data_IF_962695014586
#
_entry.id   IF_962695014586
#
_cell.length_a   1.000
_cell.length_b   1.000
_cell.length_c   1.000
_cell.angle_alpha   90.00
_cell.angle_beta   90.00
_cell.angle_gamma   90.00
#
_symmetry.space_group_name_H-M   'P 1'
#
loop_
_entity.id
_entity.type
_entity.pdbx_description
1 polymer ?
#
# COMPACT_ATOMS: atom_id res chain seq x y z
N UNK A 1 -3.09 6.19 -14.27
CA UNK A 1 -2.54 6.80 -13.27
C UNK A 1 -1.35 7.12 -12.87
N UNK A 2 -1.16 8.72 -12.91
CA UNK A 2 0.12 8.89 -12.82
C UNK A 2 1.25 8.68 -11.11
N UNK A 3 1.81 7.68 -10.92
CA UNK A 3 2.47 7.42 -9.58
C UNK A 3 3.63 7.98 -9.46
N UNK A 4 4.18 8.18 -8.14
CA UNK A 4 5.66 8.91 -7.71
C UNK A 4 6.70 7.98 -8.13
N UNK A 5 7.69 9.01 -8.69
CA UNK A 5 8.97 7.95 -9.17
C UNK A 5 9.35 7.43 -8.02
N UNK A 6 9.61 6.37 -7.84
CA UNK A 6 10.76 5.44 -7.05
C UNK A 6 12.11 5.82 -7.41
N UNK A 7 12.62 6.52 -6.28
CA UNK A 7 14.55 6.96 -7.55
C UNK A 7 15.53 5.74 -7.18
N UNK A 8 15.03 4.80 -7.71
CA UNK A 8 15.73 3.13 -8.34
C UNK A 8 16.10 3.14 -9.50
N UNK A 9 17.26 2.36 -9.55
CA UNK A 9 17.89 2.63 -10.73
C UNK A 9 18.84 4.20 -10.84
N UNK A 10 18.61 4.18 -12.91
CA UNK A 10 19.36 5.71 -13.49
C UNK A 10 18.08 6.40 -13.96
N UNK A 11 17.84 7.41 -13.09
CA UNK A 11 16.99 8.52 -13.47
C UNK A 11 16.98 9.21 -14.65
N UNK A 12 17.64 8.94 -15.04
CA UNK A 12 18.03 9.92 -16.42
C UNK A 12 17.80 9.15 -17.83
N UNK A 13 17.30 7.73 -17.61
CA UNK A 13 16.50 6.70 -18.44
C UNK A 13 15.06 6.55 -17.99
N UNK A 14 14.59 7.18 -16.86
CA UNK A 14 12.89 7.48 -16.09
C UNK A 14 12.88 8.41 -15.97
N UNK A 15 13.16 9.45 -17.30
CA UNK A 15 12.30 10.67 -17.28
C UNK A 15 10.81 10.68 -17.61
N UNK A 16 10.23 9.96 -18.30
CA UNK A 16 8.66 9.21 -18.68
C UNK A 16 9.03 7.67 -18.92
N UNK A 17 8.04 7.19 -18.11
CA UNK A 17 7.73 5.43 -18.27
C UNK A 17 6.70 5.33 -18.45
N UNK A 18 5.95 4.56 -19.30
CA UNK A 18 4.40 4.41 -19.42
C UNK A 18 4.29 2.83 -19.45
N UNK A 19 3.61 2.19 -18.39
CA UNK A 19 2.79 1.18 -18.56
C UNK A 19 1.51 0.56 -18.58
N UNK A 20 1.86 -0.46 -19.64
CA UNK A 20 -0.08 -0.75 -19.82
C UNK A 20 -0.03 -2.00 -19.97
N UNK A 21 0.81 -3.01 -19.33
CA UNK A 21 0.83 -4.29 -19.42
C UNK A 21 1.38 -5.19 -18.78
N UNK A 22 1.48 -6.47 -17.66
CA UNK A 22 2.93 -6.91 -16.87
C UNK A 22 4.28 -6.89 -16.93
N UNK A 23 4.03 -7.40 -18.79
CA UNK A 23 5.15 -7.36 -19.27
C UNK A 23 6.28 -6.26 -19.21
N UNK A 24 5.40 -5.10 -19.55
CA UNK A 24 6.21 -3.55 -19.42
C UNK A 24 7.34 -3.73 -17.63
N UNK A 25 6.56 -3.93 -16.45
CA UNK A 25 7.31 -4.29 -15.19
C UNK A 25 8.32 -5.02 -15.55
N UNK A 26 8.44 -5.91 -16.26
CA UNK A 26 9.82 -6.43 -16.64
C UNK A 26 10.76 -5.85 -17.63
N UNK A 27 10.69 -5.39 -18.49
CA UNK A 27 11.15 -4.65 -19.88
C UNK A 27 11.71 -3.76 -19.22
N UNK A 28 11.19 -3.11 -17.86
CA UNK A 28 11.56 -1.82 -17.23
C UNK A 28 12.16 -2.06 -15.78
N UNK A 29 12.58 -3.58 -15.83
CA UNK A 29 13.00 -3.84 -14.33
C UNK A 29 12.83 -3.38 -13.19
N UNK A 30 11.34 -3.52 -12.82
CA UNK A 30 10.68 -2.89 -11.54
C UNK A 30 10.82 -3.53 -10.46
N UNK A 31 11.30 -2.94 -9.57
CA UNK A 31 11.28 -3.77 -8.23
C UNK A 31 10.17 -4.55 -7.63
N UNK A 32 10.32 -4.90 -6.64
CA UNK A 32 9.11 -5.69 -5.68
C UNK A 32 7.77 -4.35 -4.86
N UNK A 33 9.20 -3.15 -4.84
CA UNK A 33 8.09 -2.04 -4.54
C UNK A 33 7.17 -1.60 -5.50
N UNK A 34 8.50 -1.38 -6.86
CA UNK A 34 7.18 -0.60 -7.78
C UNK A 34 6.06 -1.59 -8.42
N UNK A 35 6.62 -2.88 -8.66
CA UNK A 35 5.61 -3.70 -8.91
C UNK A 35 4.22 -3.62 -7.74
N UNK A 36 4.00 -3.37 -6.47
CA UNK A 36 3.62 -3.42 -5.37
C UNK A 36 2.57 -1.85 -5.74
N UNK A 37 2.84 -1.07 -6.30
CA UNK A 37 1.94 0.32 -7.04
C UNK A 37 1.75 -0.01 -7.59
N UNK A 38 2.42 -0.66 -8.94
CA UNK A 38 1.78 -0.41 -10.24
C UNK A 38 1.03 -1.75 -10.90
N UNK A 39 1.49 -2.84 -10.44
CA UNK A 39 0.85 -4.35 -10.87
C UNK A 39 -0.73 -4.12 -10.57
N UNK A 40 -1.52 -3.52 -9.69
CA UNK A 40 -2.60 -3.74 -8.88
C UNK A 40 -3.76 -2.38 -10.21
N UNK A 41 -2.89 -1.48 -10.36
CA UNK A 41 -3.90 -0.50 -11.48
C UNK A 41 -3.24 -1.56 -12.85
N UNK A 42 -2.60 -1.69 -13.47
CA UNK A 42 -2.32 -2.84 -14.44
C UNK A 42 -3.96 -3.83 -14.95
N UNK A 43 -3.51 -4.47 -13.60
CA UNK A 43 -4.37 -5.99 -13.28
C UNK A 43 -6.24 -5.33 -13.50
N UNK A 44 -6.47 -4.12 -13.31
CA UNK A 44 -7.51 -3.29 -13.58
C UNK A 44 -7.66 -2.58 -15.00
N UNK A 45 -7.09 -3.10 -15.80
CA UNK A 45 -6.84 -2.38 -17.06
C UNK A 45 -6.52 -0.83 -17.02
N UNK A 46 -5.74 -0.20 -15.87
CA UNK A 46 -5.08 1.16 -15.93
C UNK A 46 -4.03 1.28 -16.42
N UNK A 47 -3.28 1.63 -17.08
CA UNK A 47 -2.56 2.44 -17.76
C UNK A 47 -1.51 3.13 -16.70
N UNK A 48 -0.35 3.19 -16.20
CA UNK A 48 0.31 3.43 -15.03
C UNK A 48 1.29 4.69 -16.13
N UNK A 49 2.27 5.42 -15.05
CA UNK A 49 2.89 6.34 -16.00
C UNK A 49 4.00 6.71 -14.74
N UNK A 50 5.23 6.95 -14.78
CA UNK A 50 5.85 6.96 -13.76
C UNK A 50 7.07 7.82 -14.51
N UNK A 51 8.22 8.47 -13.36
CA UNK A 51 9.07 9.03 -13.90
C UNK A 51 9.52 10.15 -12.83
N UNK A 52 10.68 11.18 -13.89
CA UNK A 52 11.23 12.06 -12.52
C UNK A 52 10.70 13.44 -13.38
N UNK A 53 10.19 13.47 -14.52
CA UNK A 53 9.76 14.70 -15.31
C UNK A 53 8.58 14.91 -15.38
N UNK A 54 7.86 15.56 -14.48
CA UNK A 54 6.25 15.41 -14.45
C UNK A 54 5.56 16.18 -15.73
N UNK A 55 6.08 17.24 -15.99
CA UNK A 55 5.94 18.30 -16.99
C UNK A 55 5.46 16.95 -18.61
N UNK A 56 6.59 16.33 -18.74
CA UNK A 56 6.69 15.63 -19.85
C UNK A 56 4.97 14.41 -19.76
N UNK A 57 5.63 13.40 -18.11
CA UNK A 57 4.72 12.48 -18.00
C UNK A 57 3.22 12.60 -18.35
N UNK A 58 3.07 14.41 -17.64
CA UNK A 58 1.82 14.92 -18.19
C UNK A 58 1.41 15.21 -19.60
N UNK A 59 2.16 15.32 -20.38
CA UNK A 59 2.15 15.96 -21.70
C UNK A 59 2.00 14.08 -22.42
N UNK A 60 2.57 13.22 -22.12
CA UNK A 60 2.45 11.76 -22.75
C UNK A 60 0.96 11.31 -22.30
N UNK A 61 0.02 11.56 -21.10
CA UNK A 61 -0.57 11.28 -20.79
C UNK A 61 -1.66 11.83 -20.87
N UNK A 62 -1.96 13.32 -21.24
CA UNK A 62 -2.86 13.79 -21.91
C UNK A 62 -3.14 13.19 -23.22
N UNK A 63 -2.59 12.93 -23.95
CA UNK A 63 -2.45 11.94 -25.42
C UNK A 63 -3.41 10.93 -25.34
N UNK A 64 -3.71 9.93 -24.37
CA UNK A 64 -4.54 8.98 -24.56
C UNK A 64 -5.86 8.27 -23.40
N UNK A 65 -5.76 9.74 -22.15
CA UNK A 65 -6.45 9.69 -20.91
C UNK A 65 -7.00 10.90 -20.41
N UNK A 66 -8.67 10.51 -20.75
CA UNK A 66 -9.59 11.95 -20.68
C UNK A 66 -9.61 11.77 -18.74
N UNK A 67 -9.42 11.49 -18.08
CA UNK A 67 -9.31 11.68 -16.58
C UNK A 67 -7.64 11.24 -16.39
N UNK A 68 -6.86 11.50 -15.40
CA UNK A 68 -5.47 11.69 -15.27
C UNK A 68 -5.88 11.37 -13.71
N UNK A 69 -5.63 10.29 -12.76
CA UNK A 69 -5.51 10.14 -11.39
C UNK A 69 -3.77 10.26 -11.15
N UNK A 70 -3.44 11.85 -10.15
CA UNK A 70 -1.68 11.68 -9.97
C UNK A 70 -2.07 11.07 -8.10
N UNK A 71 -1.55 10.02 -8.33
CA UNK A 71 -1.18 9.53 -6.92
C UNK A 71 0.33 9.41 -6.27
N UNK A 72 0.12 10.55 -5.41
CA UNK A 72 1.19 10.78 -4.61
C UNK A 72 1.87 9.90 -3.57
N UNK A 73 3.06 9.75 -3.23
CA UNK A 73 3.74 9.26 -1.98
C UNK A 73 3.14 10.26 -0.97
N UNK A 74 3.35 9.48 0.47
CA UNK A 74 3.23 9.82 1.65
C UNK A 74 4.11 11.14 1.33
N UNK A 75 5.18 11.40 1.13
CA UNK A 75 6.00 12.57 0.94
C UNK A 75 6.13 13.73 -0.37
N UNK A 76 5.16 13.50 -0.45
CA UNK A 76 4.54 14.90 -1.47
C UNK A 76 3.59 15.27 -1.56
N UNK A 77 3.46 16.66 -2.13
CA UNK A 77 2.23 17.07 -2.57
C UNK A 77 2.09 17.29 -3.64
N UNK A 78 0.94 17.53 -4.57
CA UNK A 78 0.57 17.76 -6.28
C UNK A 78 1.77 17.91 -6.73
N UNK A 79 2.17 17.68 -7.58
CA UNK A 79 3.01 18.41 -8.88
C UNK A 79 1.88 18.96 -10.20
N UNK A 80 1.15 18.37 -10.02
CA UNK A 80 0.00 19.08 -11.08
C UNK A 80 -1.02 19.89 -10.44
N UNK A 81 -1.60 21.42 -11.00
CA UNK A 81 -2.59 21.52 -10.39
C UNK A 81 -3.80 20.38 -10.41
N UNK A 82 -4.35 19.78 -9.03
CA UNK A 82 -5.39 19.32 -9.58
C UNK A 82 -6.79 20.16 -9.58
N UNK A 83 -7.53 19.29 -10.53
CA UNK A 83 -9.31 19.70 -11.20
C UNK A 83 -9.87 19.60 -9.73
N UNK A 84 -9.30 18.06 -8.57
CA UNK A 84 -10.12 18.17 -7.70
C UNK A 84 -9.11 17.33 -6.90
N UNK A 85 -8.66 17.52 -5.45
CA UNK A 85 -7.44 16.99 -4.23
C UNK A 85 -8.03 16.37 -3.61
N UNK A 86 -7.47 14.76 -3.60
CA UNK A 86 -8.45 14.06 -2.30
C UNK A 86 -7.29 13.48 -1.92
N UNK A 87 -7.64 14.04 -0.37
CA UNK A 87 -6.22 13.42 0.71
C UNK A 87 -6.90 12.85 1.34
N UNK A 88 -6.34 11.46 2.38
CA UNK A 88 -6.54 10.12 2.83
C UNK A 88 -5.60 9.96 4.13
N UNK A 89 -6.74 10.47 5.18
CA UNK A 89 -6.33 10.87 6.44
C UNK A 89 -6.37 9.32 7.50
N UNK A 90 -5.43 8.79 8.15
CA UNK A 90 -5.62 7.66 9.11
C UNK A 90 -5.86 8.02 10.86
N UNK A 91 -6.59 7.36 11.39
CA UNK A 91 -7.46 7.92 12.60
C UNK A 91 -6.34 6.97 13.71
N UNK A 92 -5.90 5.54 12.74
CA UNK A 92 -4.67 5.08 13.73
C UNK A 92 -3.37 6.10 13.98
N UNK A 93 -3.45 7.10 13.61
CA UNK A 93 -2.02 7.97 14.19
C UNK A 93 -2.52 9.23 14.01
N UNK A 94 -3.98 9.62 14.93
CA UNK A 94 -4.37 11.20 15.01
C UNK A 94 -3.26 12.22 15.41
N UNK A 95 -3.44 13.33 14.69
CA UNK A 95 -2.60 14.71 14.76
C UNK A 95 -1.79 14.32 14.00
N UNK A 96 -1.37 13.25 13.12
CA UNK A 96 -0.21 13.22 12.27
C UNK A 96 -0.60 14.50 11.08
N UNK A 97 -1.71 14.35 10.39
CA UNK A 97 -2.63 15.12 9.65
C UNK A 97 -2.46 16.59 10.02
N UNK A 98 -1.97 17.15 10.97
CA UNK A 98 -1.62 18.09 11.19
C UNK A 98 -0.31 18.89 11.38
N UNK A 99 1.01 17.83 11.76
CA UNK A 99 1.93 17.38 12.45
C UNK A 99 3.05 17.44 11.49
N UNK A 100 3.03 16.31 10.41
CA UNK A 100 3.68 15.83 9.70
C UNK A 100 3.87 16.65 7.89
N UNK A 101 5.14 16.77 7.86
CA UNK A 101 5.07 17.64 6.69
C UNK A 101 5.20 16.61 5.37
N UNK A 102 4.88 16.36 3.95
CA UNK A 102 4.03 17.39 3.35
C UNK A 102 2.21 17.00 3.91
N UNK A 103 2.42 16.21 4.43
CA UNK A 103 0.83 15.98 4.62
C UNK A 103 -0.30 17.31 5.24
N UNK A 104 0.29 17.73 6.27
CA UNK A 104 0.00 18.69 6.89
C UNK A 104 -0.84 19.74 5.37
N UNK A 105 0.51 19.85 4.79
CA UNK A 105 0.04 20.77 3.07
C UNK A 105 -1.19 20.42 2.74
N UNK A 106 -0.75 19.02 2.49
CA UNK A 106 -1.62 18.31 1.35
C UNK A 106 -3.52 18.35 2.11
N UNK A 107 -3.33 18.26 3.88
CA UNK A 107 -4.90 18.61 3.78
C UNK A 107 -5.15 20.08 4.45
N UNK A 108 -4.46 20.78 4.21
CA UNK A 108 -5.08 22.62 3.91
C UNK A 108 -5.76 22.69 2.51
N UNK A 109 -4.77 22.14 1.48
CA UNK A 109 -4.97 21.74 0.31
C UNK A 109 -6.30 21.24 -0.67
N UNK A 110 -6.59 20.22 0.43
CA UNK A 110 -7.68 19.40 0.27
C UNK A 110 -9.29 19.65 -0.33
N UNK A 111 -9.63 19.52 -1.26
CA UNK A 111 -11.16 19.69 -1.72
C UNK A 111 -11.87 18.31 -0.79
N UNK A 112 -11.70 17.09 -0.56
CA UNK A 112 -12.40 16.25 -0.13
C UNK A 112 -11.33 15.22 0.82
N UNK A 113 -11.39 14.87 1.65
CA UNK A 113 -10.41 14.33 3.11
C UNK A 113 -11.38 12.91 3.44
N UNK A 114 -10.62 12.10 3.29
CA UNK A 114 -10.93 10.80 3.29
C UNK A 114 -10.50 10.02 4.77
N UNK A 115 -11.58 10.10 5.36
CA UNK A 115 -10.94 9.25 6.91
C UNK A 115 -11.09 7.82 6.61
N UNK A 116 -10.14 7.22 6.38
CA UNK A 116 -9.76 5.91 6.15
C UNK A 116 -10.28 4.93 7.59
N UNK A 117 -10.25 3.60 7.36
CA UNK A 117 -10.04 2.37 8.27
C UNK A 117 -10.83 3.18 9.89
N UNK A 118 -12.05 3.94 9.72
CA UNK A 118 -13.09 4.51 11.01
C UNK A 118 -13.66 3.29 11.58
N UNK A 119 -13.89 2.02 11.37
CA UNK A 119 -14.31 0.99 11.55
C UNK A 119 -13.49 0.24 12.55
N UNK A 120 -12.20 0.42 12.41
CA UNK A 120 -11.11 -0.30 13.44
C UNK A 120 -10.12 0.66 14.64
N UNK A 121 -10.35 2.05 14.01
CA UNK A 121 -9.85 2.97 14.73
C UNK A 121 -11.01 3.19 16.01
N UNK A 122 -9.83 3.68 17.39
CA UNK A 122 -10.78 4.66 18.61
C UNK A 122 -11.61 5.36 17.78
N UNK A 123 -12.97 5.45 18.18
CA UNK A 123 -14.33 6.85 18.12
C UNK A 123 -13.30 8.12 18.32
N UNK A 124 -13.22 8.41 19.75
CA UNK A 124 -12.28 9.30 20.31
C UNK A 124 -11.53 9.99 18.74
N UNK A 125 -9.93 8.87 18.49
CA UNK A 125 -9.10 9.30 17.62
C UNK A 125 -9.73 9.72 16.04
N UNK A 126 -10.79 9.45 15.71
CA UNK A 126 -11.82 9.48 14.47
C UNK A 126 -12.45 11.12 14.98
N UNK A 127 -12.59 11.31 15.86
CA UNK A 127 -13.33 12.61 16.59
C UNK A 127 -12.34 13.60 16.45
N UNK A 128 -11.41 13.05 17.09
CA UNK A 128 -9.93 13.83 17.14
C UNK A 128 -9.87 14.58 15.39
N UNK A 129 -9.12 13.62 14.56
CA UNK A 129 -9.09 13.78 13.08
C UNK A 129 -10.05 14.73 12.41
N UNK A 130 -11.29 14.39 12.86
CA UNK A 130 -12.67 15.48 12.27
C UNK A 130 -12.61 16.64 12.55
N UNK A 131 -11.91 16.78 13.82
CA UNK A 131 -12.56 18.17 14.78
C UNK A 131 -10.48 19.05 14.07
N UNK A 132 -9.81 18.47 13.91
CA UNK A 132 -8.55 18.04 13.46
C UNK A 132 -8.80 19.24 11.70
N UNK A 133 -8.96 18.33 10.66
CA UNK A 133 -9.76 18.61 9.44
C UNK A 133 -10.45 19.92 9.31
N UNK A 134 -11.44 20.04 10.56
CA UNK A 134 -12.80 21.42 10.51
C UNK A 134 -11.49 22.28 10.63
N UNK A 135 -10.59 22.47 11.87
CA UNK A 135 -10.13 23.31 12.14
C UNK A 135 -9.41 24.25 11.44
N UNK A 136 -8.15 23.25 10.48
CA UNK A 136 -7.48 23.94 9.04
C UNK A 136 -7.29 24.18 7.74
N UNK A 137 -9.09 23.41 7.34
CA UNK A 137 -9.50 23.21 5.61
C UNK A 137 -11.16 22.96 6.64
N UNK A 138 -11.70 23.61 7.13
CA UNK A 138 -13.04 24.06 7.18
C UNK A 138 -14.05 23.68 5.48
N UNK A 139 -13.53 24.08 4.75
CA UNK A 139 -14.37 24.04 3.30
C UNK A 139 -14.53 22.55 2.51
N UNK A 140 -13.58 21.84 3.16
CA UNK A 140 -12.66 20.10 2.76
C UNK A 140 -14.17 19.57 3.16
N UNK A 141 -14.58 18.81 2.05
CA UNK A 141 -16.27 17.60 2.04
C UNK A 141 -15.07 16.52 3.06
N UNK A 142 -15.44 15.95 3.95
CA UNK A 142 -15.10 14.53 4.41
C UNK A 142 -16.26 13.51 4.54
N UNK A 143 -15.34 12.46 4.11
CA UNK A 143 -15.79 11.10 3.66
C UNK A 143 -14.99 10.16 4.45
N UNK A 144 -16.36 9.35 4.80
CA UNK A 144 -15.78 8.29 6.16
C UNK A 144 -15.29 6.92 5.34
N UNK A 145 -14.52 6.38 5.48
CA UNK A 145 -14.64 4.84 5.14
C UNK A 145 -14.11 4.11 5.63
N UNK A 146 -14.39 2.55 5.24
CA UNK A 146 -13.43 1.50 6.09
C UNK A 146 -12.30 0.93 5.02
N UNK A 147 -11.79 -0.24 5.53
CA UNK A 147 -11.14 -1.26 4.86
C UNK A 147 -11.31 -2.18 5.08
N UNK A 148 -12.30 -2.83 4.73
CA UNK A 148 -12.43 -4.16 5.29
C UNK A 148 -11.35 -4.86 4.75
N UNK A 149 -10.69 -6.41 5.59
CA UNK A 149 -9.80 -7.83 4.90
C UNK A 149 -10.55 -8.58 4.17
N UNK A 150 -10.10 -9.12 3.53
CA UNK A 150 -10.61 -10.43 2.38
C UNK A 150 -9.41 -11.06 2.47
N UNK A 151 -10.13 -12.69 2.60
CA UNK A 151 -8.98 -13.84 2.36
C UNK A 151 -9.81 -14.14 1.24
N UNK A 152 -8.82 -15.11 0.61
CA UNK A 152 -9.61 -15.55 -0.60
C UNK A 152 -10.44 -17.41 -0.65
N UNK A 153 -9.44 -17.60 0.90
CA UNK A 153 -9.69 -19.00 1.41
C UNK A 153 -9.80 -18.91 2.84
N UNK A 154 -11.21 -18.10 3.49
CA UNK A 154 -11.08 -17.77 4.45
C UNK A 154 -10.77 -19.28 5.60
N UNK A 155 -11.85 -20.12 5.56
CA UNK A 155 -11.64 -21.33 5.93
C UNK A 155 -10.14 -22.45 6.49
N UNK A 156 -9.34 -22.30 5.06
CA UNK A 156 -8.21 -22.41 5.37
C UNK A 156 -7.16 -22.51 6.15
N UNK A 157 -7.53 -20.69 6.84
CA UNK A 157 -6.57 -20.05 7.84
C UNK A 157 -6.82 -20.79 9.51
N UNK A 158 -8.27 -21.66 9.64
CA UNK A 158 -8.59 -22.12 10.40
C UNK A 158 -7.82 -23.16 11.05
N UNK A 159 -7.30 -22.82 12.29
CA UNK A 159 -6.11 -23.91 13.17
C UNK A 159 -5.56 -23.96 12.50
N UNK A 160 -5.06 -23.77 11.52
CA UNK A 160 -3.21 -23.63 10.64
C UNK A 160 -2.06 -23.29 11.64
N UNK A 161 -0.97 -23.32 11.66
CA UNK A 161 0.22 -22.47 11.90
C UNK A 161 0.13 -21.76 10.82
N UNK A 162 0.58 -20.41 10.48
CA UNK A 162 0.82 -19.87 9.20
C UNK A 162 1.67 -18.95 9.54
N UNK A 163 2.73 -18.36 8.21
CA UNK A 163 3.17 -17.49 7.88
C UNK A 163 2.88 -16.48 7.25
N UNK A 164 2.74 -15.04 8.03
CA UNK A 164 2.60 -14.03 7.72
C UNK A 164 3.22 -13.02 6.75
N UNK A 165 2.99 -13.17 5.39
CA UNK A 165 4.11 -12.22 5.11
C UNK A 165 3.24 -10.31 4.67
N UNK A 166 3.92 -9.82 4.85
CA UNK A 166 3.49 -7.99 4.58
C UNK A 166 4.74 -7.02 4.00
N UNK A 167 3.77 -5.98 3.94
CA UNK A 167 4.76 -5.32 3.05
C UNK A 167 5.70 -4.29 3.91
N UNK A 168 6.86 -4.77 3.09
CA UNK A 168 8.08 -4.14 3.97
C UNK A 168 8.02 -2.82 4.59
N UNK A 169 8.14 -1.29 3.72
CA UNK A 169 7.90 -0.55 4.46
C UNK A 169 6.56 0.51 5.59
N UNK A 170 5.66 -0.57 5.42
CA UNK A 170 4.99 -0.61 6.56
C UNK A 170 5.21 -0.80 7.75
N UNK A 171 5.79 -1.97 7.38
CA UNK A 171 7.14 -2.46 9.08
C UNK A 171 8.70 -1.91 9.40
N UNK A 172 9.35 -1.25 8.34
CA UNK A 172 10.52 -1.03 8.50
C UNK A 172 10.54 0.50 8.56
N UNK A 173 9.38 1.53 8.61
CA UNK A 173 9.84 2.89 8.44
C UNK A 173 8.06 3.22 8.91
N UNK A 174 7.16 2.24 9.01
CA UNK A 174 5.62 2.63 9.05
C UNK A 174 4.80 3.24 10.58
N UNK A 175 6.06 2.91 11.41
CA UNK A 175 5.98 2.57 12.88
C UNK A 175 4.96 1.65 13.18
N UNK A 176 4.42 0.76 12.84
CA UNK A 176 3.48 -0.04 12.92
C UNK A 176 3.59 -1.40 13.06
N UNK A 177 3.10 -1.95 14.65
CA UNK A 177 3.85 -3.29 14.98
C UNK A 177 2.79 -4.29 14.26
N UNK A 178 2.08 -3.84 13.96
CA UNK A 178 0.54 -5.20 13.18
C UNK A 178 0.36 -4.73 11.85
N UNK A 179 -0.22 -5.67 10.70
CA UNK A 179 -0.54 -5.58 9.47
C UNK A 179 -1.75 -6.51 9.39
N UNK A 180 -2.47 -6.26 8.04
CA UNK A 180 -3.82 -7.05 7.83
C UNK A 180 -3.72 -7.91 7.74
N UNK A 181 -2.52 -8.71 7.40
CA UNK A 181 -2.23 -10.14 7.49
C UNK A 181 -2.40 -10.39 9.18
N UNK A 182 -2.04 -10.11 9.82
CA UNK A 182 -1.91 -10.31 11.44
C UNK A 182 -3.57 -10.22 11.85
N UNK A 183 -3.84 -9.33 11.64
CA UNK A 183 -5.63 -9.16 12.04
C UNK A 183 -6.34 -10.15 11.28
N UNK A 184 -6.18 -10.44 9.87
CA UNK A 184 -7.03 -11.88 9.43
C UNK A 184 -6.53 -13.23 10.00
N UNK A 185 -5.29 -13.86 10.46
CA UNK A 185 -4.58 -14.30 10.83
C UNK A 185 -5.33 -14.66 11.96
N UNK A 186 -5.23 -13.95 12.80
CA UNK A 186 -6.59 -13.76 14.05
C UNK A 186 -7.78 -13.96 13.92
N UNK A 187 -8.37 -12.65 13.43
CA UNK A 187 -10.11 -12.83 12.32
C UNK A 187 -9.98 -14.46 12.22
N UNK A 188 -9.50 -15.22 11.74
CA UNK A 188 -9.92 -16.33 10.63
C UNK A 188 -9.70 -17.94 11.37
N UNK A 189 -9.03 -17.60 13.10
CA UNK A 189 -7.98 -18.39 13.67
C UNK A 189 -7.36 -19.47 13.58
N UNK A 190 -6.78 -18.61 12.90
CA UNK A 190 -4.99 -19.64 13.04
C UNK A 190 -4.58 -19.93 14.60
N UNK A 191 -3.74 -21.08 14.47
CA UNK A 191 -3.66 -21.68 15.61
C UNK A 191 -2.31 -21.17 15.95
N UNK A 192 -1.40 -20.97 14.95
CA UNK A 192 -0.24 -19.95 15.60
C UNK A 192 0.47 -18.65 14.29
N UNK A 193 0.49 -17.96 14.74
CA UNK A 193 1.54 -17.15 13.45
C UNK A 193 2.96 -17.38 13.67
N UNK A 194 3.66 -17.69 12.76
CA UNK A 194 4.74 -18.98 12.80
C UNK A 194 6.35 -17.62 12.81
N UNK A 195 7.24 -18.06 13.51
CA UNK A 195 8.02 -16.80 13.40
C UNK A 195 8.92 -17.10 12.59
N UNK A 196 9.44 -16.31 11.55
CA UNK A 196 10.16 -16.89 10.13
C UNK A 196 11.51 -16.88 10.70
N UNK A 197 11.80 -15.90 11.51
CA UNK A 197 13.62 -15.64 11.72
C UNK A 197 14.54 -16.67 12.27
N UNK A 198 14.01 -17.94 12.47
CA UNK A 198 15.01 -18.77 12.39
C UNK A 198 15.84 -19.36 11.12
N UNK A 199 14.50 -19.19 10.55
CA UNK A 199 14.64 -19.76 8.89
C UNK A 199 14.88 -18.60 8.05
N UNK A 200 15.45 -17.20 8.51
CA UNK A 200 15.89 -15.89 7.90
C UNK A 200 17.27 -16.27 7.28
N UNK A 201 17.27 -15.98 5.69
CA UNK A 201 18.83 -16.13 5.41
C UNK A 201 19.03 -14.49 4.62
N UNK A 202 20.25 -14.86 4.53
CA UNK A 202 21.14 -13.26 3.69
C UNK A 202 20.65 -12.12 4.71
N UNK A 203 20.27 -10.96 3.14
CA UNK A 203 18.96 -9.95 3.88
C UNK A 203 17.86 -10.16 4.56
N UNK A 204 17.06 -11.01 4.59
CA UNK A 204 15.74 -11.15 5.54
C UNK A 204 16.67 -11.41 6.98
N UNK A 205 17.46 -11.43 7.41
CA UNK A 205 17.92 -12.18 8.71
C UNK A 205 18.61 -10.85 9.02
N UNK A 206 19.13 -10.08 8.22
CA UNK A 206 19.84 -8.55 8.51
C UNK A 206 18.77 -7.92 8.56
N UNK A 207 17.40 -7.80 7.76
CA UNK A 207 16.49 -7.54 8.25
C UNK A 207 15.75 -7.20 9.15
N UNK A 208 15.64 -8.50 9.93
CA UNK A 208 15.06 -8.74 11.66
C UNK A 208 15.88 -8.50 12.19
N UNK A 209 17.49 -8.05 12.73
CA UNK A 209 18.72 -7.63 13.09
C UNK A 209 18.50 -5.91 13.14
N UNK A 210 17.89 -5.18 12.00
CA UNK A 210 17.85 -4.07 12.26
C UNK A 210 16.71 -3.78 12.66
N UNK A 211 15.54 -4.38 12.78
CA UNK A 211 14.27 -4.20 12.84
C UNK A 211 13.56 -5.05 13.92
N UNK A 212 13.99 -5.44 15.17
CA UNK A 212 13.56 -6.84 15.81
C UNK A 212 12.27 -6.78 16.20
N UNK A 213 11.49 -4.90 16.59
CA UNK A 213 10.44 -5.01 16.39
C UNK A 213 9.26 -5.58 15.75
N UNK A 214 9.52 -5.97 14.48
CA UNK A 214 8.44 -6.66 13.62
C UNK A 214 7.99 -8.03 13.81
N UNK A 215 8.53 -8.83 14.87
CA UNK A 215 8.10 -9.52 15.64
C UNK A 215 8.24 -10.73 14.42
N UNK A 216 6.72 -11.67 14.38
CA UNK A 216 6.79 -12.64 13.87
C UNK A 216 6.48 -12.59 11.95
N UNK A 217 6.54 -11.34 11.66
CA UNK A 217 6.00 -10.67 10.69
C UNK A 217 7.11 -10.93 9.13
N UNK A 218 6.92 -11.40 8.38
CA UNK A 218 8.12 -11.45 7.33
C UNK A 218 7.92 -10.48 6.34
N UNK A 219 8.39 -9.45 6.53
CA UNK A 219 8.85 -8.18 5.86
C UNK A 219 9.41 -8.63 4.02
N UNK A 220 7.99 -8.02 2.98
CA UNK A 220 8.60 -8.56 1.38
C UNK A 220 9.05 -7.34 1.60
N UNK A 221 10.94 -7.34 1.26
CA UNK A 221 11.95 -7.02 1.07
C UNK A 221 12.53 -7.61 -0.15
N UNK A 222 12.67 -6.69 -1.38
CA UNK A 222 13.10 -7.36 -2.81
C UNK A 222 13.34 -6.34 -3.74
N UNK A 223 14.56 -5.66 -3.35
CA UNK A 223 15.48 -4.40 -4.32
C UNK A 223 15.94 -5.18 -5.03
N UNK A 224 16.50 -6.39 -5.08
CA UNK A 224 16.86 -7.45 -6.39
C UNK A 224 16.83 -8.73 -6.08
N UNK A 225 17.61 -9.20 -7.22
CA UNK A 225 17.41 -10.84 -7.66
C UNK A 225 17.69 -11.89 -6.61
N UNK A 226 19.09 -11.46 -6.03
CA UNK A 226 19.22 -12.27 -4.42
C UNK A 226 18.57 -12.13 -3.79
N UNK A 227 17.79 -11.09 -3.27
CA UNK A 227 16.68 -10.80 -2.41
C UNK A 227 15.53 -11.31 -2.52
N UNK A 228 15.13 -11.46 -4.13
CA UNK A 228 14.34 -12.39 -4.12
C UNK A 228 14.48 -13.97 -3.75
N UNK A 229 15.56 -14.65 -4.28
CA UNK A 229 16.04 -15.50 -3.64
C UNK A 229 16.21 -16.53 -2.26
N UNK A 230 16.39 -15.02 -1.38
CA UNK A 230 16.44 -15.19 -0.31
C UNK A 230 15.42 -14.75 0.53
N UNK A 231 14.13 -14.34 -0.26
CA UNK A 231 12.58 -14.47 0.67
C UNK A 231 11.91 -15.66 0.66
N UNK A 232 11.93 -16.21 -0.63
CA UNK A 232 11.53 -17.40 -1.51
C UNK A 232 12.42 -18.63 -0.80
N UNK A 233 13.65 -18.75 -0.43
CA UNK A 233 14.68 -19.12 1.00
C UNK A 233 13.89 -19.65 2.58
N UNK A 234 13.83 -18.51 3.00
CA UNK A 234 12.94 -17.77 3.76
C UNK A 234 11.71 -18.98 4.10
N UNK A 235 10.77 -18.66 2.97
CA UNK A 235 9.57 -18.76 3.08
C UNK A 235 9.14 -20.21 3.15
N UNK A 236 10.17 -20.96 2.14
CA UNK A 236 10.01 -22.37 2.08
C UNK A 236 10.75 -22.87 3.50
N UNK A 237 11.35 -22.78 4.10
CA UNK A 237 12.24 -23.41 5.09
C UNK A 237 11.78 -23.04 6.44
N UNK A 238 10.42 -22.07 6.56
CA UNK A 238 9.76 -21.83 7.43
C UNK A 238 8.75 -22.95 7.61
N UNK A 239 8.47 -23.91 9.04
CA UNK A 239 7.46 -24.78 8.82
C UNK A 239 6.78 -24.69 9.12
N UNK A 240 5.71 -23.74 8.49
CA UNK A 240 3.96 -23.45 8.67
C UNK A 240 3.39 -24.50 7.66
N UNK A 241 1.98 -24.12 7.89
CA UNK A 241 1.17 -24.78 7.19
C UNK A 241 0.39 -24.21 6.16
N UNK A 242 0.43 -23.15 6.17
CA UNK A 242 0.12 -22.29 4.66
C UNK A 242 0.64 -20.65 5.45
N UNK A 243 0.82 -20.09 4.19
CA UNK A 243 1.63 -19.01 3.90
C UNK A 243 0.33 -17.96 3.45
N UNK A 244 0.24 -17.24 4.63
CA UNK A 244 -0.43 -15.73 4.55
C UNK A 244 -0.23 -14.45 3.40
N UNK A 245 -0.39 -14.06 2.47
CA UNK A 245 0.03 -13.02 1.71
C UNK A 245 -0.85 -11.81 1.86
N UNK A 246 -0.50 -11.03 2.60
CA UNK A 246 -0.56 -9.39 2.66
C UNK A 246 -0.27 -8.05 1.92
N UNK A 247 0.66 -8.67 1.17
CA UNK A 247 1.02 -7.48 0.29
C UNK A 247 0.58 -7.18 -0.91
N UNK A 248 0.33 -5.82 -1.32
CA UNK A 248 -0.33 -5.38 -2.60
C UNK A 248 -0.27 -6.40 -3.74
N UNK A 249 0.70 -6.56 -4.38
CA UNK A 249 1.23 -7.89 -5.63
C UNK A 249 1.00 -9.26 -5.13
N UNK A 250 0.71 -9.95 -6.05
CA UNK A 250 0.66 -11.56 -5.70
C UNK A 250 1.79 -12.10 -6.09
N UNK A 251 2.62 -12.06 -4.80
CA UNK A 251 4.19 -12.83 -4.74
C UNK A 251 4.38 -14.28 -5.28
N UNK A 252 3.19 -14.92 -5.96
CA UNK A 252 3.45 -16.21 -6.92
C UNK A 252 4.20 -15.62 -7.65
N UNK A 253 3.80 -14.85 -8.24
CA UNK A 253 4.63 -14.38 -9.68
C UNK A 253 5.56 -13.95 -9.48
N UNK A 254 6.12 -13.89 -8.07
CA UNK A 254 7.72 -13.43 -8.00
C UNK A 254 8.82 -14.07 -7.64
N UNK A 255 8.04 -15.26 -6.74
CA UNK A 255 8.92 -16.25 -5.95
C UNK A 255 7.84 -18.00 -6.45
N UNK A 256 8.66 -18.46 -6.27
CA UNK A 256 8.18 -20.30 -6.13
C UNK A 256 7.85 -20.37 -4.62
N UNK A 257 6.57 -20.45 -3.99
CA UNK A 257 6.56 -20.89 -2.71
C UNK A 257 5.64 -22.74 -2.79
N UNK A 258 6.48 -23.31 -2.04
CA UNK A 258 6.65 -25.01 -2.13
C UNK A 258 5.57 -25.43 -0.55
N UNK A 259 4.69 -24.32 -0.24
CA UNK A 259 3.46 -24.68 0.60
C UNK A 259 1.98 -23.88 0.10
N UNK A 260 1.01 -24.28 0.63
CA UNK A 260 -0.50 -23.37 0.12
C UNK A 260 -0.59 -22.02 0.58
N UNK A 261 -0.65 -21.10 -0.46
CA UNK A 261 -0.49 -19.90 0.17
C UNK A 261 -2.07 -19.27 -0.24
N UNK A 262 -2.34 -18.42 0.74
CA UNK A 262 -4.09 -17.36 0.74
C UNK A 262 -3.17 -16.01 0.51
N UNK A 263 -4.20 -15.22 0.14
CA UNK A 263 -4.61 -14.18 -0.25
C UNK A 263 -4.87 -12.93 0.77
N UNK A 264 -4.02 -12.24 1.37
CA UNK A 264 -4.85 -10.85 2.19
C UNK A 264 -5.17 -9.98 1.41
N UNK A 265 -6.11 -9.13 0.88
CA UNK A 265 -6.43 -8.08 0.15
C UNK A 265 -7.31 -7.41 1.59
N UNK A 266 -7.16 -5.82 0.96
CA UNK A 266 -8.22 -5.07 1.76
C UNK A 266 -8.85 -4.05 0.26
N UNK A 267 -10.24 -3.37 0.18
CA UNK A 267 -10.47 -2.65 -0.27
C UNK A 267 -11.29 -1.46 0.49
N UNK A 268 -11.29 -0.75 -0.40
CA UNK A 268 -11.55 0.98 0.42
C UNK A 268 -13.33 0.51 0.35
N UNK A 269 -13.60 0.54 1.38
CA UNK A 269 -15.22 1.09 1.34
C UNK A 269 -16.13 2.48 2.14
N UNK A 270 -16.77 2.90 1.70
CA UNK A 270 -17.43 4.34 1.49
C UNK A 270 -18.06 4.51 2.80
N UNK A 271 -18.19 4.97 3.57
CA UNK A 271 -19.31 4.75 5.18
C UNK A 271 -20.55 5.98 4.97
N UNK A 272 -21.71 6.03 4.62
CA UNK A 272 -22.28 6.93 4.46
C UNK A 272 -22.68 7.77 3.50
N UNK A 273 -22.74 9.26 3.41
CA UNK A 273 -22.71 10.23 2.65
C UNK A 273 -22.06 11.25 3.11
N UNK A 274 -21.86 12.17 2.56
CA UNK A 274 -21.29 11.98 1.17
C UNK A 274 -20.45 11.21 0.76
N UNK A 275 -20.24 10.31 -0.08
CA UNK A 275 -19.29 9.60 -1.21
C UNK A 275 -18.54 10.47 -1.91
N UNK A 276 -17.13 9.66 -2.71
CA UNK A 276 -16.53 10.28 -3.71
C UNK A 276 -17.41 10.04 -5.18
N UNK A 277 -18.25 9.20 -5.17
CA UNK A 277 -19.13 9.66 -6.53
C UNK A 277 -20.23 10.49 -6.56
N UNK A 278 -20.87 10.98 -5.93
CA UNK A 278 -21.35 11.92 -5.33
C UNK A 278 -20.89 13.46 -5.76
N UNK A 279 -19.88 13.43 -4.92
CA UNK A 279 -18.79 14.68 -5.00
C UNK A 279 -18.22 14.99 -6.47
N UNK A 280 -17.60 13.66 -7.00
CA UNK A 280 -17.12 14.02 -8.79
C UNK A 280 -18.34 14.34 -9.29
N UNK A 281 -19.86 13.39 -9.17
CA UNK A 281 -20.54 14.10 -10.17
C UNK A 281 -21.27 15.54 -9.93
N UNK A 282 -20.97 16.00 -9.21
CA UNK A 282 -21.76 17.46 -8.64
C UNK A 282 -20.72 18.51 -8.95
N UNK A 283 -19.37 17.77 -9.37
CA UNK A 283 -18.37 19.27 -9.72
C UNK A 283 -17.69 18.96 -11.69
N UNK A 284 -18.08 17.79 -11.89
CA UNK A 284 -18.36 17.69 -13.44
C UNK A 284 -19.12 16.79 -14.27
#
# INVERSE_FOLDING_TARGET
>A
VVRHPMPYGDLRKQIVQRFASLEDLDRHNCTIEEREDYEPHLVRGVTVYAGVDYEKILREAEKEADVIVWDGGNNDFPFFEPDLHIVVCDPHRPGHEVRYHPGETNLRMADVVVINKVETAEPENVNLVRENIRRVNPEAIIVEAASPIFVDEPEAVRGKRVLVIEDGPTLTHGEMSYGAGIVAAKRFGAAEIVDPRPYAVGSIAETFHKYPQIGPLLPAVGYGRKQIEELEATVNSTPCDLVLVATPIDLRRVINVNKPVDRVRYELQEIGRPNLQEVIQSRF
#
